data_IF_774442038121
#
_entry.id   IF_774442038121
#
_cell.length_a   1.000
_cell.length_b   1.000
_cell.length_c   1.000
_cell.angle_alpha   90.00
_cell.angle_beta   90.00
_cell.angle_gamma   90.00
#
_symmetry.space_group_name_H-M   'P 1'
#
loop_
_entity.id
_entity.type
_entity.pdbx_description
1 polymer ?
#
# COMPACT_ATOMS: atom_id res chain seq x y z
N UNK A 1 9.01 9.19 -34.91
CA UNK A 1 8.76 8.03 -34.31
C UNK A 1 8.32 6.85 -35.46
N UNK A 2 8.12 5.93 -34.35
CA UNK A 2 7.44 4.41 -35.09
C UNK A 2 6.20 4.86 -35.11
N UNK A 3 5.43 4.74 -36.14
CA UNK A 3 3.63 5.15 -36.18
C UNK A 3 3.17 4.43 -35.00
N UNK A 4 3.58 3.03 -34.78
CA UNK A 4 3.42 1.63 -34.14
C UNK A 4 3.08 2.41 -32.87
N UNK A 5 4.42 2.95 -32.69
CA UNK A 5 3.96 3.37 -30.68
C UNK A 5 3.83 4.65 -30.49
N UNK A 6 3.04 5.57 -31.21
CA UNK A 6 2.20 6.77 -31.22
C UNK A 6 0.97 6.19 -31.30
N UNK A 7 0.55 5.12 -31.67
CA UNK A 7 -0.95 4.98 -31.62
C UNK A 7 -0.80 3.79 -30.49
N UNK A 8 -0.08 3.30 -29.86
CA UNK A 8 -0.44 2.47 -28.64
C UNK A 8 -0.27 3.63 -27.81
N UNK A 9 0.59 4.52 -27.48
CA UNK A 9 0.25 6.08 -26.79
C UNK A 9 -0.94 6.58 -26.44
N UNK A 10 -1.72 6.37 -28.21
CA UNK A 10 -3.53 6.87 -28.26
C UNK A 10 -4.25 6.04 -27.60
N UNK A 11 -3.71 4.80 -27.55
CA UNK A 11 -4.71 3.90 -27.10
C UNK A 11 -4.73 4.23 -25.56
N UNK A 12 -3.52 4.06 -25.23
CA UNK A 12 -3.54 4.44 -23.85
C UNK A 12 -3.91 5.12 -22.88
N UNK A 13 -4.20 6.39 -23.67
CA UNK A 13 -4.73 8.02 -23.47
C UNK A 13 -6.08 7.96 -23.09
N UNK A 14 -6.52 7.52 -24.34
CA UNK A 14 -8.32 6.71 -24.12
C UNK A 14 -8.74 6.05 -23.36
N UNK A 15 -8.07 5.09 -23.37
CA UNK A 15 -8.58 3.87 -22.30
C UNK A 15 -8.41 4.55 -20.50
N UNK A 16 -7.36 5.26 -20.38
CA UNK A 16 -7.54 5.83 -18.89
C UNK A 16 -8.23 7.47 -18.95
N UNK A 17 -8.64 7.95 -20.11
CA UNK A 17 -10.04 8.41 -19.83
C UNK A 17 -11.02 8.16 -19.55
N UNK A 18 -11.68 6.86 -20.16
CA UNK A 18 -12.48 6.22 -20.42
C UNK A 18 -12.48 5.16 -18.44
N UNK A 19 -11.50 4.92 -18.23
CA UNK A 19 -11.60 4.61 -17.04
C UNK A 19 -12.05 5.77 -15.75
N UNK A 20 -11.58 6.63 -15.84
CA UNK A 20 -11.71 7.90 -14.75
C UNK A 20 -12.85 8.63 -15.18
N UNK A 21 -13.94 8.63 -16.21
CA UNK A 21 -15.06 8.89 -16.14
C UNK A 21 -16.27 7.74 -16.14
N UNK A 22 -15.61 6.58 -15.61
CA UNK A 22 -16.41 5.19 -15.24
C UNK A 22 -17.07 4.26 -15.89
N UNK A 23 -16.59 4.65 -17.25
CA UNK A 23 -17.41 4.38 -18.76
C UNK A 23 -16.54 2.76 -18.62
N UNK A 24 -15.47 2.48 -18.58
CA UNK A 24 -14.60 1.08 -18.27
C UNK A 24 -13.87 1.09 -16.82
N UNK A 25 -13.44 -0.12 -16.96
CA UNK A 25 -12.92 -0.62 -15.59
C UNK A 25 -11.49 -0.83 -15.76
N UNK A 26 -9.98 -0.62 -14.68
CA UNK A 26 -9.09 -0.54 -14.92
C UNK A 26 -8.75 -2.42 -15.51
N UNK A 27 -7.92 -2.39 -16.31
CA UNK A 27 -7.30 -3.79 -16.75
C UNK A 27 -6.58 -4.45 -15.65
N UNK A 28 -6.36 -3.78 -14.51
CA UNK A 28 -5.56 -4.41 -13.80
C UNK A 28 -5.38 -3.18 -12.02
N UNK A 29 -6.46 -3.85 -10.88
CA UNK A 29 -6.20 -2.78 -9.55
C UNK A 29 -5.46 -3.89 -8.74
N UNK A 30 -4.39 -3.26 -8.20
CA UNK A 30 -3.28 -3.76 -7.41
C UNK A 30 -4.41 -3.61 -6.19
N UNK A 31 -5.44 -4.65 -5.73
CA UNK A 31 -6.30 -4.41 -4.21
C UNK A 31 -5.11 -5.87 -3.45
N UNK A 32 -5.23 -5.31 -2.04
CA UNK A 32 -4.63 -6.20 -1.29
C UNK A 32 -6.11 -7.02 -0.61
N UNK A 33 -6.32 -7.84 -0.50
CA UNK A 33 -7.24 -8.24 0.38
C UNK A 33 -6.91 -8.97 2.06
N UNK A 34 -8.29 -8.66 2.57
CA UNK A 34 -7.84 -8.56 3.66
C UNK A 34 -7.06 -9.62 4.63
N UNK A 35 -7.24 -10.57 4.01
CA UNK A 35 -6.65 -12.06 3.88
C UNK A 35 -5.09 -11.64 4.18
N UNK A 36 -4.50 -10.48 3.29
CA UNK A 36 -3.05 -10.30 3.35
C UNK A 36 -2.47 -9.99 4.42
N UNK A 37 -2.96 -8.57 5.69
CA UNK A 37 -2.70 -7.89 6.66
C UNK A 37 -2.69 -8.86 7.48
N UNK A 38 -3.32 -9.62 7.78
CA UNK A 38 -3.09 -10.87 8.95
C UNK A 38 -1.67 -11.64 8.49
N UNK A 39 -1.56 -12.06 7.37
CA UNK A 39 -0.60 -12.91 7.33
C UNK A 39 1.07 -12.60 7.11
N UNK A 40 0.86 -11.13 6.86
CA UNK A 40 2.41 -10.19 6.75
C UNK A 40 2.36 -10.23 8.18
N UNK A 41 1.51 -9.78 9.00
CA UNK A 41 1.89 -9.55 10.60
C UNK A 41 2.31 -11.00 10.94
N UNK A 42 1.30 -12.08 11.17
CA UNK A 42 1.87 -13.04 11.47
C UNK A 42 3.19 -13.63 10.72
N UNK A 43 3.87 -13.75 9.76
CA UNK A 43 5.11 -13.78 9.11
C UNK A 43 6.11 -13.51 9.91
N UNK A 44 6.01 -12.02 10.47
CA UNK A 44 6.78 -11.01 11.01
C UNK A 44 6.64 -11.78 12.87
N UNK A 45 5.90 -12.17 12.86
CA UNK A 45 6.08 -12.88 14.57
C UNK A 45 5.63 -11.94 15.90
N UNK A 46 4.76 -10.53 15.21
CA UNK A 46 4.46 -9.42 15.94
C UNK A 46 3.30 -9.88 16.32
N UNK A 47 2.84 -9.50 17.52
CA UNK A 47 1.55 -8.80 18.21
C UNK A 47 1.06 -7.74 17.39
N UNK A 48 -0.65 -7.35 17.52
CA UNK A 48 -1.13 -6.45 17.00
C UNK A 48 -0.71 -5.13 17.10
N UNK A 49 -0.12 -4.72 18.39
CA UNK A 49 -0.09 -3.62 18.46
C UNK A 49 1.29 -3.30 18.53
N UNK A 50 2.29 -4.37 18.39
CA UNK A 50 3.89 -4.13 18.19
C UNK A 50 3.84 -3.87 16.62
N UNK A 51 2.80 -4.68 15.31
CA UNK A 51 2.72 -4.63 13.87
C UNK A 51 2.22 -2.97 13.84
N UNK A 52 1.01 -2.71 14.79
CA UNK A 52 0.41 -1.25 14.21
C UNK A 52 1.49 0.21 14.55
N UNK A 53 2.16 -0.13 15.79
CA UNK A 53 3.11 0.99 15.92
C UNK A 53 4.48 0.33 14.87
N UNK A 54 4.84 -0.51 14.29
CA UNK A 54 5.95 -0.30 13.59
C UNK A 54 5.36 0.22 12.14
N UNK A 55 3.88 -0.06 11.73
CA UNK A 55 3.70 0.60 10.55
C UNK A 55 2.76 1.82 10.70
N UNK A 56 2.83 2.51 12.01
CA UNK A 56 2.13 3.96 12.06
C UNK A 56 0.75 3.79 12.40
N UNK A 57 0.16 2.91 12.59
CA UNK A 57 -1.28 2.62 12.52
C UNK A 57 -2.04 2.99 14.30
N UNK A 58 -3.06 2.75 14.35
CA UNK A 58 -3.90 3.04 15.84
C UNK A 58 -4.41 1.15 15.45
N UNK A 59 -3.84 0.35 16.64
CA UNK A 59 -4.73 -1.01 16.93
C UNK A 59 -6.08 -1.08 16.05
N UNK A 60 -6.81 0.18 16.43
CA UNK A 60 -7.95 -0.44 16.17
C UNK A 60 -7.90 -0.12 14.32
N UNK A 61 -7.01 0.90 13.76
CA UNK A 61 -6.98 0.55 12.61
C UNK A 61 -6.55 -0.64 11.63
N UNK A 62 -5.33 -1.37 12.56
CA UNK A 62 -5.26 -2.79 11.96
C UNK A 62 -6.23 -3.90 12.32
N UNK A 63 -7.06 -3.61 13.09
CA UNK A 63 -8.15 -4.62 13.61
C UNK A 63 -9.16 -4.46 12.64
N UNK A 64 -9.10 -3.14 12.45
CA UNK A 64 -10.87 -3.16 10.89
C UNK A 64 -10.28 -3.94 9.85
N UNK A 65 -8.47 -3.78 9.45
CA UNK A 65 -8.08 -4.67 8.32
C UNK A 65 -8.14 -5.74 8.08
N UNK A 66 -7.69 -6.63 9.38
CA UNK A 66 -7.39 -7.73 9.68
C UNK A 66 -8.58 -8.31 9.64
N UNK A 67 -9.54 -7.69 10.01
CA UNK A 67 -11.32 -8.30 9.94
C UNK A 67 -11.95 -7.83 9.15
N UNK A 68 -11.54 -7.44 7.88
CA UNK A 68 -12.36 -7.08 6.69
C UNK A 68 -13.43 -5.97 6.71
N UNK A 69 -13.54 -5.60 7.48
CA UNK A 69 -14.42 -4.18 8.29
C UNK A 69 -14.08 -3.16 7.37
N UNK A 70 -12.46 -2.45 7.09
CA UNK A 70 -12.17 -1.47 6.18
C UNK A 70 -10.78 -2.22 5.36
N UNK A 71 -10.55 -1.95 4.22
CA UNK A 71 -9.61 -2.13 3.24
C UNK A 71 -8.70 -0.71 3.38
N UNK A 72 -7.12 -1.38 3.55
CA UNK A 72 -6.36 -0.51 3.46
C UNK A 72 -6.27 0.04 1.87
N UNK A 73 -5.69 1.35 2.04
CA UNK A 73 -5.77 2.31 0.68
C UNK A 73 -4.22 2.62 0.00
N UNK A 74 -4.23 3.35 -1.46
CA UNK A 74 -3.20 3.27 -1.39
C UNK A 74 -1.81 3.78 -0.75
N UNK A 75 -1.72 4.31 -0.17
CA UNK A 75 -0.13 5.18 0.67
C UNK A 75 -0.24 3.84 1.96
N UNK A 76 -1.69 3.30 2.53
CA UNK A 76 -1.63 2.39 3.68
C UNK A 76 -0.88 0.90 3.13
N UNK A 77 -1.52 0.77 1.53
CA UNK A 77 -0.95 -0.56 1.00
C UNK A 77 0.33 -0.45 -0.12
N UNK A 78 1.23 0.36 0.04
CA UNK A 78 2.21 0.86 -0.24
C UNK A 78 3.36 0.42 0.70
N UNK A 79 2.56 0.75 1.83
CA UNK A 79 3.64 0.96 2.85
C UNK A 79 3.65 -0.79 3.80
N UNK A 80 2.06 -1.45 3.29
CA UNK A 80 1.90 -2.97 4.21
C UNK A 80 2.97 -3.88 2.60
N UNK A 81 3.13 -3.47 1.68
CA UNK A 81 4.14 -4.65 0.38
C UNK A 81 5.38 -4.05 1.01
N UNK A 82 5.97 -2.69 1.40
CA UNK A 82 7.21 -2.92 2.15
C UNK A 82 7.58 -3.39 3.62
N UNK A 83 6.42 -3.34 4.25
CA UNK A 83 6.59 -4.38 5.21
C UNK A 83 6.86 -5.46 5.57
N UNK A 84 6.17 -6.25 4.03
CA UNK A 84 6.09 -7.36 4.16
C UNK A 84 7.30 -7.99 3.45
N UNK A 85 8.57 -7.27 2.27
CA UNK A 85 9.22 -7.28 1.80
C UNK A 85 10.37 -7.10 3.03
N UNK A 86 10.53 -5.89 3.25
CA UNK A 86 11.70 -4.97 3.96
C UNK A 86 10.99 -4.43 5.37
N UNK A 87 10.77 -5.14 6.59
CA UNK A 87 10.01 -4.64 7.80
C UNK A 87 10.92 -3.60 8.43
N UNK A 88 12.66 -4.41 7.91
CA UNK A 88 13.80 -3.16 8.79
C UNK A 88 13.85 -1.88 7.82
N UNK A 89 13.49 -1.47 6.54
CA UNK A 89 13.31 -0.77 6.14
C UNK A 89 11.84 0.73 6.59
N UNK A 90 11.01 -0.24 7.13
CA UNK A 90 9.64 0.13 7.08
C UNK A 90 10.14 1.03 9.16
N UNK A 91 11.02 0.09 9.75
CA UNK A 91 11.20 0.51 11.03
C UNK A 91 12.47 1.59 11.17
N UNK A 92 13.13 1.87 10.06
CA UNK A 92 14.22 2.47 9.59
C UNK A 92 13.91 3.81 9.70
N UNK A 93 13.07 3.65 8.45
CA UNK A 93 11.90 5.41 8.17
C UNK A 93 11.35 6.04 8.79
N UNK A 94 10.30 5.45 9.46
CA UNK A 94 9.44 5.59 10.40
C UNK A 94 9.44 5.71 11.82
N UNK A 95 10.78 5.28 12.76
CA UNK A 95 11.40 5.48 14.07
C UNK A 95 13.14 5.76 13.86
N UNK A 96 13.51 6.00 13.14
CA UNK A 96 15.17 6.59 13.14
C UNK A 96 14.86 7.96 12.72
N UNK A 97 15.29 8.22 14.70
CA UNK A 97 15.60 9.34 15.06
C UNK A 97 15.00 10.90 15.33
N UNK A 98 14.61 10.95 16.29
CA UNK A 98 13.89 12.03 17.15
C UNK A 98 15.92 12.67 17.69
N UNK A 99 16.54 12.94 17.23
CA UNK A 99 17.67 13.95 17.80
C UNK A 99 18.24 14.32 16.35
N UNK A 100 18.11 15.48 16.66
CA UNK A 100 18.55 16.81 16.30
C UNK A 100 18.00 18.31 16.44
N UNK A 101 17.71 19.26 17.35
CA UNK A 101 17.21 20.22 17.75
C UNK A 101 16.72 20.53 18.63
N UNK A 102 17.60 20.56 20.15
CA UNK A 102 17.73 21.04 21.29
C UNK A 102 19.21 21.93 21.52
N UNK A 103 19.08 22.58 21.09
CA UNK A 103 20.42 23.94 21.26
C UNK A 103 19.23 25.33 21.27
#
# INVERSE_FOLDING_TARGET
MKDAAFQELLTSVRQAGRIRRGVARPARVATFEPADVQAIRAKLGTSQAEFALMIGVSVSTLRNWEQGRRTPDGPALALLRVAARNPKAVIEALHTERKRGAA
#
